data_IF_111868501009
#
_entry.id   IF_111868501009
#
_cell.length_a   1.000
_cell.length_b   1.000
_cell.length_c   1.000
_cell.angle_alpha   90.00
_cell.angle_beta   90.00
_cell.angle_gamma   90.00
#
_symmetry.space_group_name_H-M   'P 1'
#
loop_
_entity.id
_entity.type
_entity.pdbx_description
1 polymer ?
#
# COMPACT_ATOMS: atom_id res chain seq x y z
N UNK A 1 -1.21 -12.16 17.72
CA UNK A 1 -0.46 -13.19 17.32
C UNK A 1 -0.94 -13.08 15.42
N UNK A 2 -0.19 -12.77 14.82
CA UNK A 2 -0.41 -13.20 13.65
C UNK A 2 -0.56 -14.39 13.10
N UNK A 3 -0.88 -15.04 11.50
CA UNK A 3 -1.57 -15.93 10.77
C UNK A 3 -0.50 -16.78 10.81
N UNK A 4 1.30 -16.30 10.46
CA UNK A 4 2.29 -17.31 10.23
C UNK A 4 2.28 -17.74 11.59
N UNK A 5 2.54 -16.85 12.68
CA UNK A 5 3.05 -17.22 13.63
C UNK A 5 2.15 -18.51 14.38
N UNK A 6 0.66 -18.50 14.37
CA UNK A 6 -0.23 -19.65 14.33
C UNK A 6 -0.18 -20.90 13.77
N UNK A 7 0.93 -20.42 12.69
CA UNK A 7 0.77 -21.72 11.82
C UNK A 7 2.08 -22.30 12.02
N UNK A 8 2.74 -21.82 12.72
CA UNK A 8 4.27 -22.37 13.04
C UNK A 8 5.06 -22.49 11.93
N UNK A 9 5.28 -21.39 11.03
CA UNK A 9 5.82 -20.68 9.83
C UNK A 9 6.72 -19.78 10.18
N UNK A 10 6.32 -18.75 11.26
CA UNK A 10 7.72 -18.28 11.94
C UNK A 10 7.40 -18.21 14.01
N UNK A 11 8.52 -17.80 14.60
CA UNK A 11 8.43 -17.98 15.80
C UNK A 11 9.10 -16.27 16.19
N UNK A 12 8.20 -15.90 17.28
CA UNK A 12 8.89 -14.61 17.91
C UNK A 12 9.86 -14.71 18.71
N UNK A 13 11.07 -13.85 18.28
CA UNK A 13 11.89 -13.55 19.24
C UNK A 13 12.41 -12.55 19.64
N UNK A 14 13.11 -12.34 20.61
CA UNK A 14 13.67 -11.03 20.74
C UNK A 14 15.26 -11.51 21.16
N UNK A 15 16.22 -10.15 20.54
CA UNK A 15 17.66 -9.93 20.66
C UNK A 15 18.08 -8.61 21.05
N UNK A 16 18.56 -8.65 22.51
CA UNK A 16 18.13 -7.32 23.15
C UNK A 16 17.29 -7.11 23.44
N UNK A 17 17.01 -5.48 23.22
CA UNK A 17 15.31 -4.47 23.22
C UNK A 17 14.69 -4.80 21.84
N UNK A 18 15.40 -5.82 20.70
CA UNK A 18 15.31 -6.17 19.19
C UNK A 18 13.96 -6.73 18.97
N UNK A 19 13.07 -6.52 18.05
CA UNK A 19 11.90 -7.77 17.96
C UNK A 19 12.45 -8.42 16.49
N UNK A 20 12.37 -9.44 17.26
CA UNK A 20 13.09 -10.48 15.86
C UNK A 20 11.78 -11.63 15.46
N UNK A 21 11.60 -12.21 14.20
CA UNK A 21 11.23 -13.85 13.74
C UNK A 21 12.01 -14.82 13.34
N UNK A 22 12.02 -15.27 13.63
CA UNK A 22 12.73 -17.07 13.22
C UNK A 22 11.85 -17.37 12.13
N UNK A 23 12.44 -17.89 10.76
CA UNK A 23 11.87 -18.39 10.03
C UNK A 23 11.54 -20.16 10.57
N UNK A 24 10.98 -20.53 10.42
CA UNK A 24 10.69 -22.30 10.49
C UNK A 24 11.29 -23.02 9.35
N UNK A 25 11.19 -22.55 7.97
CA UNK A 25 11.80 -22.46 7.10
C UNK A 25 12.58 -21.43 6.25
N UNK A 26 13.79 -21.65 5.97
CA UNK A 26 14.36 -20.56 5.11
C UNK A 26 13.91 -19.96 3.59
N UNK A 27 13.49 -20.89 2.97
CA UNK A 27 12.76 -21.02 1.46
C UNK A 27 11.62 -19.88 1.50
N UNK A 28 11.07 -19.68 2.42
CA UNK A 28 9.88 -18.48 2.63
C UNK A 28 10.68 -17.30 2.90
N UNK A 29 11.89 -16.91 2.88
CA UNK A 29 12.58 -15.64 2.96
C UNK A 29 12.92 -15.18 1.81
N UNK A 30 12.34 -13.84 0.79
CA UNK A 30 12.30 -13.41 -0.30
C UNK A 30 13.12 -12.14 -0.14
N UNK A 31 14.43 -12.50 -0.60
CA UNK A 31 15.74 -12.17 -0.44
C UNK A 31 15.48 -10.59 -1.78
N UNK A 32 14.02 -10.26 -2.73
CA UNK A 32 14.13 -9.36 -3.60
C UNK A 32 13.69 -7.95 -2.41
N UNK A 33 12.66 -8.78 -2.01
CA UNK A 33 11.73 -7.50 -1.18
C UNK A 33 12.12 -7.39 0.21
N UNK A 34 13.72 -8.23 0.61
CA UNK A 34 14.44 -7.38 1.40
C UNK A 34 15.22 -6.00 0.80
N UNK A 35 16.26 -6.81 0.29
CA UNK A 35 16.87 -5.62 -0.26
C UNK A 35 16.01 -4.63 -0.78
N UNK A 36 14.39 -4.28 -0.97
CA UNK A 36 13.62 -3.14 -1.37
C UNK A 36 13.85 -1.94 0.10
N UNK A 37 13.66 -3.13 1.50
CA UNK A 37 13.26 -2.53 2.43
C UNK A 37 15.03 -2.18 3.55
N UNK A 38 16.20 -2.34 2.32
CA UNK A 38 17.62 -1.26 2.70
C UNK A 38 17.35 -0.41 1.92
N UNK A 39 16.71 -0.10 0.68
CA UNK A 39 16.88 0.84 0.08
C UNK A 39 16.44 1.99 0.87
N UNK A 40 16.54 3.24 0.04
CA UNK A 40 16.29 4.61 0.81
C UNK A 40 14.40 4.84 0.05
N UNK A 41 13.59 4.20 0.82
CA UNK A 41 12.10 4.45 0.72
C UNK A 41 11.71 5.62 1.62
N UNK A 42 11.05 6.78 1.41
CA UNK A 42 10.08 7.31 2.08
C UNK A 42 9.15 6.34 3.55
N UNK A 43 8.89 5.52 3.17
CA UNK A 43 8.14 4.09 4.42
C UNK A 43 8.98 4.07 5.17
N UNK A 44 8.22 4.31 6.79
CA UNK A 44 9.23 4.34 8.30
C UNK A 44 8.54 2.93 8.38
N UNK A 45 9.47 2.12 7.63
CA UNK A 45 9.81 0.49 8.66
C UNK A 45 10.73 0.59 9.46
N UNK A 46 10.47 -0.46 10.29
CA UNK A 46 11.05 -1.17 11.37
C UNK A 46 12.71 -1.24 10.46
N UNK A 47 13.73 -1.00 10.93
CA UNK A 47 14.68 -1.13 10.36
C UNK A 47 15.05 -2.82 9.97
N UNK A 48 14.76 -3.51 9.01
CA UNK A 48 15.27 -5.27 9.48
C UNK A 48 16.68 -5.57 9.05
N UNK A 49 16.93 -6.51 10.13
CA UNK A 49 18.25 -6.96 9.71
C UNK A 49 18.12 -8.78 9.34
N UNK A 50 19.10 -9.21 8.44
CA UNK A 50 18.83 -10.61 8.73
C UNK A 50 20.00 -11.41 8.70
N UNK A 51 19.66 -11.90 10.12
CA UNK A 51 20.46 -12.77 10.49
C UNK A 51 20.66 -14.28 10.76
N UNK A 52 21.62 -15.21 11.41
CA UNK A 52 21.76 -16.42 11.22
C UNK A 52 21.35 -16.97 12.54
N UNK A 53 19.78 -17.70 13.01
CA UNK A 53 19.89 -18.33 14.83
C UNK A 53 20.12 -19.75 13.86
N UNK A 54 20.71 -20.71 14.39
CA UNK A 54 20.58 -21.89 15.07
C UNK A 54 20.59 -22.26 13.45
N UNK A 55 20.92 -22.13 11.78
CA UNK A 55 20.66 -22.58 10.84
C UNK A 55 19.91 -21.92 10.14
N UNK A 56 18.68 -21.66 11.17
CA UNK A 56 17.50 -20.51 10.45
C UNK A 56 17.56 -19.09 10.39
N UNK A 57 16.64 -18.54 9.01
CA UNK A 57 16.81 -17.08 9.17
C UNK A 57 16.32 -16.43 10.41
N UNK A 58 16.61 -14.97 11.31
CA UNK A 58 16.23 -14.17 11.77
C UNK A 58 16.24 -13.45 11.40
N UNK A 59 15.38 -12.71 11.05
CA UNK A 59 14.84 -11.02 10.95
C UNK A 59 14.10 -10.57 12.06
N UNK A 60 15.41 -9.67 12.13
CA UNK A 60 15.08 -8.66 13.16
C UNK A 60 15.55 -7.50 13.04
N UNK A 61 14.70 -6.61 13.89
CA UNK A 61 13.55 -5.21 13.47
C UNK A 61 14.48 -4.46 14.57
N UNK A 62 14.91 -3.54 14.50
CA UNK A 62 16.06 -2.60 15.41
C UNK A 62 15.16 -1.38 15.75
N UNK A 63 14.56 -2.38 17.06
CA UNK A 63 13.09 -1.13 17.70
C UNK A 63 14.15 -0.18 18.80
N UNK A 64 15.21 -0.42 19.18
CA UNK A 64 15.90 0.17 20.23
C UNK A 64 15.65 1.42 20.45
N UNK A 65 14.46 2.32 21.73
CA UNK A 65 14.11 3.36 21.67
C UNK A 65 12.88 3.66 21.51
N UNK A 66 12.35 2.53 20.45
CA UNK A 66 11.09 2.72 20.56
C UNK A 66 9.41 1.78 21.59
N UNK A 67 8.70 2.21 21.79
CA UNK A 67 7.79 1.59 22.31
C UNK A 67 6.43 0.97 21.55
N UNK A 68 5.98 -0.36 21.72
CA UNK A 68 4.90 -0.90 21.02
C UNK A 68 4.00 -0.18 21.00
N UNK A 69 2.71 0.15 20.33
CA UNK A 69 1.81 0.92 20.48
C UNK A 69 0.74 0.45 21.84
N UNK A 70 0.66 -0.63 21.45
CA UNK A 70 -0.09 -1.85 22.73
C UNK A 70 0.37 -1.17 24.18
N UNK A 71 1.82 -1.22 24.40
CA UNK A 71 2.60 -0.71 25.64
C UNK A 71 2.05 1.05 25.56
N UNK A 72 1.84 1.75 24.52
CA UNK A 72 1.77 3.28 24.75
C UNK A 72 0.77 3.91 25.14
N UNK A 73 -0.42 2.78 25.08
CA UNK A 73 -2.43 3.04 25.23
C UNK A 73 -2.26 3.20 26.99
N UNK A 74 -1.52 2.64 27.43
CA UNK A 74 -1.59 2.84 28.92
C UNK A 74 -1.67 4.47 29.42
N UNK A 75 -1.08 5.56 29.19
CA UNK A 75 -0.92 6.38 28.80
C UNK A 75 -1.16 7.59 27.57
N UNK A 76 -1.83 7.51 27.16
CA UNK A 76 -1.83 8.04 25.86
C UNK A 76 -3.13 8.59 25.45
N UNK A 77 -3.10 10.01 25.83
CA UNK A 77 -4.23 10.75 25.58
C UNK A 77 -4.80 10.55 24.29
N UNK A 78 -5.83 11.69 23.83
CA UNK A 78 -6.90 11.94 22.60
C UNK A 78 -6.32 12.18 21.42
N UNK A 79 -5.48 13.25 21.70
CA UNK A 79 -5.03 13.67 20.14
C UNK A 79 -3.72 13.20 19.94
N UNK A 80 -2.82 12.69 21.37
CA UNK A 80 -1.31 11.56 20.24
C UNK A 80 -1.53 10.27 19.95
N UNK A 81 -3.31 9.78 20.42
CA UNK A 81 -3.78 8.71 19.70
C UNK A 81 -3.96 9.14 18.25
N UNK A 82 -4.21 10.41 17.71
CA UNK A 82 -4.31 10.76 16.85
C UNK A 82 -4.00 11.29 16.03
N UNK A 83 -2.52 11.12 16.03
CA UNK A 83 -1.37 11.59 15.43
C UNK A 83 -0.41 10.41 15.22
N UNK A 84 -0.62 9.22 16.22
CA UNK A 84 -0.19 7.77 16.29
C UNK A 84 -0.66 7.40 14.58
N UNK A 85 -2.08 7.35 15.01
CA UNK A 85 -3.11 6.64 13.72
C UNK A 85 -2.72 7.66 12.37
N UNK A 86 -3.05 8.67 12.98
CA UNK A 86 -2.03 9.51 11.01
C UNK A 86 -0.92 8.92 10.56
N UNK A 87 -0.05 8.51 11.20
CA UNK A 87 1.24 7.98 11.25
C UNK A 87 0.96 6.52 10.51
N UNK A 88 -0.08 5.71 11.24
CA UNK A 88 -0.09 4.34 10.67
C UNK A 88 -0.72 4.14 9.20
N UNK A 89 -1.80 5.31 9.02
CA UNK A 89 -2.50 5.69 8.23
C UNK A 89 -1.68 6.15 6.77
N UNK A 90 -0.09 7.22 7.09
CA UNK A 90 0.84 7.54 6.07
C UNK A 90 1.28 6.65 5.75
N UNK A 91 2.12 5.68 6.32
CA UNK A 91 2.35 4.58 6.47
C UNK A 91 1.81 3.74 5.34
N UNK A 92 0.73 3.30 5.38
CA UNK A 92 0.05 2.53 4.58
C UNK A 92 -0.14 3.22 3.41
N UNK A 93 -0.41 4.13 3.55
CA UNK A 93 -0.53 4.95 1.95
C UNK A 93 0.83 4.61 1.34
N UNK A 94 1.79 5.03 1.85
CA UNK A 94 3.47 4.84 1.25
C UNK A 94 3.20 3.69 0.67
N UNK A 95 3.11 2.60 1.72
CA UNK A 95 2.99 0.91 1.04
C UNK A 95 2.35 0.94 -0.19
N UNK A 96 1.16 0.93 -0.44
CA UNK A 96 0.08 1.15 -1.66
C UNK A 96 0.27 1.90 -2.43
N UNK A 97 0.93 2.93 -2.08
CA UNK A 97 1.75 3.55 -3.50
C UNK A 97 2.73 3.42 -4.29
N UNK A 98 3.87 2.32 -3.39
CA UNK A 98 5.51 2.21 -3.89
C UNK A 98 5.53 1.04 -4.86
N UNK A 99 3.84 0.01 -4.97
CA UNK A 99 4.12 -0.92 -5.87
C UNK A 99 4.74 -1.61 -5.89
N UNK A 100 5.85 -2.16 -5.04
CA UNK A 100 6.70 -3.51 -5.44
C UNK A 100 6.76 -4.10 -3.70
N UNK A 101 6.26 -3.14 -2.76
CA UNK A 101 5.92 -4.13 -1.41
C UNK A 101 3.96 -3.89 -1.13
N UNK A 102 3.86 -5.03 -0.46
CA UNK A 102 2.16 -5.33 -0.59
C UNK A 102 2.20 -5.18 1.15
N UNK A 103 0.90 -4.30 1.21
CA UNK A 103 0.34 -4.19 2.47
C UNK A 103 -0.45 -5.73 3.13
N UNK A 104 -0.09 -6.49 2.39
CA UNK A 104 -0.46 -7.95 3.08
C UNK A 104 0.71 -8.70 3.41
N UNK A 105 1.77 -8.18 3.75
CA UNK A 105 3.25 -8.64 4.41
C UNK A 105 3.57 -7.91 5.82
N UNK A 106 2.63 -6.37 5.82
CA UNK A 106 2.89 -5.77 7.17
C UNK A 106 1.86 -5.98 8.20
N UNK A 107 2.63 -6.15 9.00
CA UNK A 107 2.71 -6.79 10.56
C UNK A 107 1.30 -5.39 11.05
N UNK A 108 0.09 -5.58 11.01
CA UNK A 108 -0.78 -4.30 11.61
C UNK A 108 -1.24 -4.51 13.40
N UNK A 109 -0.42 -5.74 13.78
CA UNK A 109 -0.69 -6.13 15.56
C UNK A 109 -0.01 -4.77 15.92
N UNK A 110 -0.91 -4.13 17.09
CA UNK A 110 -0.58 -3.54 18.38
C UNK A 110 0.88 -3.49 18.74
N UNK A 111 1.43 -4.70 18.77
CA UNK A 111 2.43 -5.42 19.91
C UNK A 111 3.72 -4.82 18.45
N UNK A 112 3.39 -5.02 17.09
CA UNK A 112 4.38 -5.00 16.18
C UNK A 112 4.47 -3.78 15.84
N UNK A 113 3.35 -2.55 16.24
CA UNK A 113 3.67 -1.20 15.17
C UNK A 113 4.47 -0.58 16.50
N UNK A 114 5.39 0.01 16.43
CA UNK A 114 7.03 0.46 17.29
C UNK A 114 6.37 2.05 16.81
N UNK A 115 6.31 2.68 18.31
CA UNK A 115 6.02 4.20 17.82
C UNK A 115 7.17 4.97 18.91
N UNK A 116 8.13 5.80 18.46
CA UNK A 116 9.21 7.27 19.27
C UNK A 116 7.95 7.77 19.79
N UNK A 117 8.06 7.06 21.21
CA UNK A 117 7.48 8.30 22.33
C UNK A 117 7.77 9.72 22.34
N UNK A 118 8.55 10.36 22.11
CA UNK A 118 9.31 11.78 21.76
C UNK A 118 8.43 12.28 20.80
N UNK A 119 8.49 11.63 19.39
CA UNK A 119 8.12 12.32 17.63
C UNK A 119 6.49 11.47 17.49
N UNK A 120 6.05 10.68 17.81
CA UNK A 120 5.25 9.69 17.56
C UNK A 120 5.10 9.21 16.09
N UNK A 121 6.27 8.90 15.74
CA UNK A 121 6.57 8.52 14.35
C UNK A 121 6.21 7.50 14.90
N UNK A 122 5.91 6.70 13.17
CA UNK A 122 5.49 5.26 13.38
C UNK A 122 6.45 4.24 12.52
N UNK A 123 7.19 3.26 13.15
CA UNK A 123 7.71 2.20 11.91
C UNK A 123 6.94 1.12 12.08
N UNK A 124 6.65 0.35 10.75
CA UNK A 124 5.71 -0.73 10.63
C UNK A 124 6.70 -1.95 10.82
N UNK A 125 6.34 -3.00 10.74
CA UNK A 125 7.23 -4.60 10.64
C UNK A 125 6.43 -4.62 9.44
N UNK A 126 7.70 -5.15 8.85
CA UNK A 126 7.12 -5.76 7.28
C UNK A 126 8.10 -6.96 7.26
N UNK A 127 7.27 -8.27 6.43
CA UNK A 127 7.67 -9.61 6.39
C UNK A 127 7.92 -9.93 5.24
N UNK A 128 9.70 -9.92 4.65
CA UNK A 128 9.78 -10.17 3.22
C UNK A 128 9.98 -11.79 3.18
N UNK A 129 8.61 -12.22 3.29
CA UNK A 129 8.28 -13.77 3.08
C UNK A 129 7.85 -13.89 1.75
N UNK A 130 7.88 -15.34 1.15
CA UNK A 130 6.97 -15.72 0.03
C UNK A 130 5.37 -15.73 0.75
N UNK A 131 4.89 -15.71 1.89
CA UNK A 131 3.90 -15.89 2.60
C UNK A 131 3.20 -14.96 3.08
N UNK A 132 1.93 -14.37 3.08
CA UNK A 132 1.08 -13.24 3.32
C UNK A 132 0.55 -13.19 4.79
N UNK A 133 0.19 -11.99 5.26
CA UNK A 133 -0.45 -12.25 6.71
C UNK A 133 -1.99 -12.25 6.16
N UNK A 134 -2.50 -11.41 5.12
CA UNK A 134 -3.69 -11.43 4.49
C UNK A 134 -3.83 -11.49 3.35
N UNK A 135 -5.18 -12.59 3.10
CA UNK A 135 -5.56 -12.73 1.77
C UNK A 135 -5.36 -12.00 0.71
N UNK A 136 -5.92 -11.11 1.04
CA UNK A 136 -5.76 -9.42 -0.22
C UNK A 136 -6.07 -7.74 0.94
N UNK A 137 -5.51 -7.12 0.19
CA UNK A 137 -5.54 -5.69 0.49
C UNK A 137 -6.70 -5.38 1.40
N UNK A 138 -8.01 -5.82 0.40
CA UNK A 138 -9.29 -5.25 1.36
C UNK A 138 -9.97 -6.15 2.67
N UNK A 139 -8.74 -7.45 2.83
CA UNK A 139 -8.81 -8.09 4.22
C UNK A 139 -7.81 -7.41 5.50
N UNK A 140 -6.69 -6.85 5.00
CA UNK A 140 -5.92 -5.75 5.41
C UNK A 140 -6.12 -4.69 6.18
N UNK A 141 -6.51 -4.18 5.10
CA UNK A 141 -7.72 -2.68 5.08
C UNK A 141 -8.53 -2.43 6.48
N UNK A 142 -9.67 -4.00 5.90
CA UNK A 142 -11.04 -4.18 7.27
C UNK A 142 -10.17 -4.20 8.27
N UNK A 143 -8.98 -5.39 8.49
CA UNK A 143 -8.87 -5.67 9.88
C UNK A 143 -8.37 -4.38 10.15
N UNK A 144 -7.05 -3.32 10.01
CA UNK A 144 -6.74 -2.60 10.42
C UNK A 144 -8.23 -1.66 10.70
N UNK A 145 -9.21 -1.33 10.08
CA UNK A 145 -9.92 -0.85 10.58
C UNK A 145 -10.92 -0.94 11.43
N UNK A 146 -11.03 -2.20 11.84
CA UNK A 146 -11.57 -2.99 12.80
C UNK A 146 -10.96 -3.05 14.24
N UNK A 147 -9.75 -3.55 14.35
CA UNK A 147 -8.87 -3.01 15.26
C UNK A 147 -8.86 -1.42 16.04
N UNK A 148 -8.83 -0.24 15.35
CA UNK A 148 -8.89 1.03 15.57
C UNK A 148 -10.07 1.32 15.92
N UNK A 149 -10.86 0.40 15.57
CA UNK A 149 -12.55 1.03 15.82
C UNK A 149 -12.59 0.35 17.12
N UNK A 150 -12.10 -0.44 17.62
CA UNK A 150 -11.94 -1.50 18.63
C UNK A 150 -11.46 -0.66 19.66
N UNK A 151 -10.29 -0.35 19.87
CA UNK A 151 -9.23 0.18 20.89
C UNK A 151 -9.76 1.65 20.90
N UNK A 152 -10.46 2.50 20.23
CA UNK A 152 -11.15 3.49 20.85
C UNK A 152 -12.47 3.51 21.28
N UNK A 153 -13.19 2.06 20.73
CA UNK A 153 -14.24 1.89 21.53
C UNK A 153 -14.08 1.52 23.21
N UNK A 154 -13.09 0.91 23.35
CA UNK A 154 -12.79 -0.15 24.60
C UNK A 154 -11.95 1.01 25.33
N UNK A 155 -11.03 2.17 25.09
CA UNK A 155 -10.50 2.62 25.82
C UNK A 155 -11.07 4.14 26.33
N UNK A 156 -11.49 4.47 27.59
CA UNK A 156 -12.05 5.94 27.88
C UNK A 156 -11.05 7.17 27.57
N UNK A 157 -9.84 6.37 27.93
CA UNK A 157 -8.80 7.42 27.85
C UNK A 157 -8.70 8.23 26.19
N UNK A 158 -9.08 7.51 25.72
CA UNK A 158 -9.27 7.97 24.01
C UNK A 158 -10.34 8.47 23.88
N UNK A 159 -11.35 8.39 24.25
CA UNK A 159 -12.73 9.26 23.68
C UNK A 159 -12.59 10.82 23.57
N UNK A 160 -12.64 10.73 22.71
CA UNK A 160 -13.28 12.74 22.36
C UNK A 160 -13.79 12.73 21.09
N UNK A 161 -14.25 14.17 20.72
CA UNK A 161 -14.96 14.40 19.62
C UNK A 161 -14.54 14.07 18.00
N UNK A 162 -13.39 14.01 18.03
CA UNK A 162 -12.23 13.59 16.93
C UNK A 162 -11.99 12.03 16.49
N UNK A 163 -12.16 11.50 17.81
CA UNK A 163 -12.00 9.99 18.09
C UNK A 163 -13.20 9.50 17.50
N UNK A 164 -14.04 9.82 18.13
CA UNK A 164 -15.66 9.44 17.80
C UNK A 164 -15.82 9.69 16.42
N UNK A 165 -15.77 10.56 15.60
CA UNK A 165 -15.73 10.76 14.47
C UNK A 165 -14.60 10.30 13.51
N UNK A 166 -13.37 9.97 14.19
CA UNK A 166 -12.67 8.84 13.24
C UNK A 166 -13.22 7.52 13.34
N UNK A 167 -13.82 6.69 13.99
CA UNK A 167 -14.64 6.03 14.64
C UNK A 167 -15.50 5.77 13.90
N UNK A 168 -16.53 6.36 13.31
CA UNK A 168 -17.40 6.69 12.66
C UNK A 168 -17.05 6.36 10.92
N UNK A 169 -15.69 6.97 10.78
CA UNK A 169 -15.00 7.17 9.28
C UNK A 169 -14.79 5.91 9.07
N UNK A 170 -14.10 5.52 10.18
CA UNK A 170 -13.59 4.26 9.93
C UNK A 170 -14.49 2.89 9.49
N UNK A 171 -15.81 2.95 10.10
CA UNK A 171 -16.86 2.10 10.02
C UNK A 171 -17.42 2.58 8.57
N UNK A 172 -17.35 3.67 7.99
CA UNK A 172 -17.28 4.12 6.71
C UNK A 172 -17.00 3.51 5.34
N UNK A 173 -17.33 2.16 4.78
CA UNK A 173 -16.59 2.08 3.65
C UNK A 173 -16.46 2.45 2.37
N UNK A 174 -16.89 3.97 2.29
CA UNK A 174 -16.52 4.33 1.48
C UNK A 174 -15.53 5.68 1.57
N UNK A 175 -14.97 5.82 2.54
CA UNK A 175 -13.54 6.47 2.80
C UNK A 175 -12.20 5.66 2.98
N UNK A 176 -11.13 6.00 1.54
CA UNK A 176 -10.21 5.00 1.68
C UNK A 176 -8.90 5.24 2.58
N UNK A 177 -8.03 4.49 2.80
CA UNK A 177 -7.03 4.64 4.04
C UNK A 177 -6.20 6.19 4.05
N UNK A 178 -6.18 6.09 1.94
CA UNK A 178 -5.40 7.98 2.29
C UNK A 178 -6.36 9.04 2.38
N UNK A 179 -8.03 8.97 2.15
CA UNK A 179 -9.47 9.77 2.51
C UNK A 179 -8.77 10.03 4.28
N UNK A 180 -8.95 9.13 4.99
CA UNK A 180 -9.38 8.69 6.40
C UNK A 180 -7.61 9.09 7.27
N UNK A 181 -6.64 9.24 6.21
CA UNK A 181 -5.33 10.25 6.39
C UNK A 181 -5.64 11.58 6.04
N UNK A 182 -5.49 12.17 5.20
CA UNK A 182 -5.89 13.57 4.84
C UNK A 182 -6.90 14.13 5.87
N UNK A 183 -8.14 13.24 6.18
CA UNK A 183 -9.12 13.71 7.20
C UNK A 183 -8.69 14.31 8.42
N UNK A 184 -7.84 13.28 9.20
CA UNK A 184 -6.40 13.42 10.49
C UNK A 184 -5.60 14.89 10.02
N UNK A 185 -5.34 14.51 8.85
CA UNK A 185 -4.14 15.80 8.21
C UNK A 185 -4.44 16.96 8.42
N UNK A 186 -5.82 17.44 7.70
CA UNK A 186 -6.11 18.75 7.68
C UNK A 186 -7.42 18.89 8.08
N UNK A 187 -7.88 18.05 8.68
CA UNK A 187 -9.09 18.26 9.76
C UNK A 187 -10.65 18.70 9.04
N UNK A 188 -11.41 18.10 9.61
CA UNK A 188 -12.67 17.90 9.09
C UNK A 188 -13.08 19.30 8.02
N UNK A 189 -13.26 20.50 8.61
CA UNK A 189 -13.89 21.68 7.78
C UNK A 189 -12.40 22.01 6.56
N UNK A 190 -11.60 21.64 6.68
CA UNK A 190 -10.55 21.94 5.48
C UNK A 190 -10.75 21.00 4.45
N UNK A 191 -10.33 19.83 4.92
CA UNK A 191 -10.98 18.49 4.16
C UNK A 191 -12.11 18.39 3.03
N UNK A 192 -13.01 18.74 3.50
CA UNK A 192 -14.33 18.94 2.92
C UNK A 192 -14.33 19.78 2.30
N UNK A 193 -13.52 21.22 2.28
CA UNK A 193 -13.23 22.08 1.38
C UNK A 193 -11.70 21.89 0.00
N UNK A 194 -11.11 20.57 0.84
CA UNK A 194 -10.23 20.37 0.05
C UNK A 194 -10.53 18.92 -1.10
N UNK A 195 -11.90 18.10 -0.69
CA UNK A 195 -12.25 17.30 -1.95
C UNK A 195 -11.80 18.06 -2.85
N UNK A 196 -10.96 17.44 -3.76
CA UNK A 196 -11.42 18.20 -4.89
C UNK A 196 -12.72 17.07 -5.96
N UNK A 197 -13.42 18.25 -6.53
CA UNK A 197 -13.98 18.11 -7.79
C UNK A 197 -13.03 16.99 -8.55
N UNK A 198 -12.65 16.02 -8.32
CA UNK A 198 -12.06 14.85 -8.77
C UNK A 198 -11.11 15.63 -10.08
N UNK A 199 -9.94 16.47 -10.31
CA UNK A 199 -9.38 16.09 -11.33
C UNK A 199 -8.49 15.48 -11.24
N UNK A 200 -8.29 14.23 -10.85
CA UNK A 200 -7.73 13.11 -11.01
C UNK A 200 -7.00 12.86 -12.33
N UNK A 201 -5.45 13.09 -12.11
CA UNK A 201 -5.06 12.69 -13.01
C UNK A 201 -4.34 11.60 -13.03
N UNK A 202 -4.71 10.81 -14.28
CA UNK A 202 -4.03 9.08 -14.89
C UNK A 202 -2.73 9.48 -15.72
N UNK A 203 -1.71 8.47 -14.68
CA UNK A 203 -0.31 8.56 -15.93
C UNK A 203 -0.04 6.81 -15.38
N UNK A 204 0.31 6.25 -17.01
CA UNK A 204 0.83 5.24 -16.85
C UNK A 204 2.63 5.28 -17.22
N UNK A 205 3.28 4.97 -16.38
CA UNK A 205 4.51 4.98 -16.46
C UNK A 205 5.01 3.55 -16.30
N UNK A 206 6.07 3.23 -17.38
CA UNK A 206 6.95 2.24 -18.01
C UNK A 206 7.75 1.58 -16.77
N UNK A 207 7.64 0.22 -16.40
CA UNK A 207 8.57 -0.25 -15.62
C UNK A 207 10.34 -0.46 -15.78
N UNK A 208 9.99 -0.75 -17.56
CA UNK A 208 11.15 -0.94 -18.31
C UNK A 208 11.97 0.72 -17.69
N UNK A 209 13.48 0.14 -17.33
CA UNK A 209 14.24 1.08 -16.89
C UNK A 209 15.06 1.67 -18.33
N UNK A 210 15.25 0.70 -19.54
CA UNK A 210 16.06 0.83 -20.51
C UNK A 210 14.99 2.27 -21.23
N UNK A 211 13.54 1.86 -21.46
CA UNK A 211 12.32 2.61 -21.98
C UNK A 211 11.51 3.18 -21.16
N UNK A 212 12.07 4.31 -20.46
CA UNK A 212 11.33 4.92 -19.58
C UNK A 212 10.15 5.52 -20.43
N UNK A 213 9.00 6.03 -19.89
CA UNK A 213 8.17 6.22 -20.49
C UNK A 213 6.81 6.64 -19.55
N UNK A 214 6.11 8.20 -19.66
CA UNK A 214 5.45 8.63 -18.50
C UNK A 214 4.54 9.04 -19.38
N UNK A 215 3.08 8.40 -19.41
CA UNK A 215 1.94 9.05 -20.04
C UNK A 215 0.93 9.56 -19.49
N UNK A 216 0.41 10.57 -19.43
CA UNK A 216 -0.38 11.60 -18.46
C UNK A 216 -1.41 11.64 -19.37
N UNK A 217 -2.97 10.72 -19.03
CA UNK A 217 -3.76 11.23 -19.59
C UNK A 217 -4.59 12.76 -19.34
N UNK A 218 -4.22 13.04 -20.84
CA UNK A 218 -4.81 14.50 -20.73
C UNK A 218 -6.40 15.05 -21.22
N UNK A 219 -7.14 13.90 -21.25
CA UNK A 219 -8.54 14.65 -21.72
C UNK A 219 -9.54 12.69 -21.33
N UNK A 220 -10.81 12.98 -20.99
CA UNK A 220 -11.64 12.05 -20.89
C UNK A 220 -11.44 10.55 -21.21
N UNK A 221 -11.05 11.00 -22.61
CA UNK A 221 -10.72 9.47 -23.52
C UNK A 221 -9.72 9.69 -23.84
N UNK A 222 -8.68 8.60 -23.51
CA UNK A 222 -7.36 8.67 -24.61
C UNK A 222 -6.63 7.30 -24.44
N UNK A 223 -6.58 7.20 -25.71
CA UNK A 223 -5.99 5.90 -26.39
C UNK A 223 -4.88 6.15 -26.68
N UNK A 224 -3.96 4.32 -26.59
CA UNK A 224 -2.77 4.49 -26.22
C UNK A 224 -2.36 3.12 -27.32
N UNK A 225 -1.06 3.54 -28.01
CA UNK A 225 -0.71 2.70 -29.36
C UNK A 225 0.48 2.90 -29.14
N UNK A 226 1.06 2.64 -30.69
CA UNK A 226 2.37 2.90 -31.01
C UNK A 226 2.06 3.91 -32.43
N UNK A 227 1.26 3.84 -32.79
CA UNK A 227 0.50 4.65 -34.66
C UNK A 227 0.53 5.87 -33.53
N UNK A 228 1.60 7.08 -33.83
CA UNK A 228 1.28 8.48 -33.74
C UNK A 228 -0.20 9.11 -33.86
N UNK A 229 -0.13 8.98 -35.48
CA UNK A 229 -1.51 9.52 -35.98
C UNK A 229 -2.67 9.11 -35.39
N UNK A 230 -3.00 7.80 -34.97
CA UNK A 230 -4.18 7.20 -34.11
C UNK A 230 -4.64 7.28 -32.88
N UNK A 231 -3.39 7.96 -31.82
CA UNK A 231 -3.32 7.58 -30.53
C UNK A 231 -2.81 8.59 -29.72
N UNK A 232 -3.32 8.97 -28.75
CA UNK A 232 -3.16 10.11 -27.75
C UNK A 232 -1.71 9.78 -27.29
N UNK A 233 -1.49 8.62 -26.75
CA UNK A 233 -0.51 8.05 -25.81
C UNK A 233 0.29 7.50 -26.79
N UNK A 234 1.65 7.41 -27.27
CA UNK A 234 2.33 6.77 -27.97
C UNK A 234 3.64 6.32 -27.31
N UNK A 235 3.40 4.77 -27.35
CA UNK A 235 4.37 3.85 -26.80
C UNK A 235 5.26 3.17 -27.90
N UNK A 236 6.25 3.81 -29.04
CA UNK A 236 7.11 3.41 -30.28
C UNK A 236 7.95 2.72 -29.43
N UNK A 237 8.54 2.13 -28.62
CA UNK A 237 9.44 1.51 -28.41
C UNK A 237 9.62 -0.07 -28.29
N UNK A 238 8.54 -0.82 -28.54
CA UNK A 238 7.71 -2.25 -28.28
C UNK A 238 6.89 -2.51 -29.61
N UNK A 239 7.53 -2.78 -30.69
CA UNK A 239 6.91 -3.29 -31.63
C UNK A 239 5.59 -4.33 -31.65
N UNK A 240 5.29 -5.07 -30.41
CA UNK A 240 4.50 -5.61 -30.17
C UNK A 240 2.91 -5.15 -29.37
N UNK A 241 3.11 -3.83 -29.51
CA UNK A 241 1.98 -3.26 -28.97
C UNK A 241 1.54 -2.76 -30.35
N UNK A 242 -0.36 -3.02 -30.69
CA UNK A 242 -0.83 -2.63 -31.62
C UNK A 242 -1.36 -1.48 -31.72
N UNK A 243 -0.75 -0.73 -33.14
CA UNK A 243 -1.06 0.73 -33.77
C UNK A 243 -2.28 1.05 -33.21
N UNK A 244 -3.25 0.88 -32.35
CA UNK A 244 -4.16 0.91 -31.46
C UNK A 244 -4.74 0.14 -30.49
N UNK A 245 -3.72 0.19 -28.93
CA UNK A 245 -3.81 -1.10 -28.68
C UNK A 245 -5.10 -0.81 -27.34
N UNK A 246 -5.10 0.03 -26.47
CA UNK A 246 -6.64 0.37 -25.11
C UNK A 246 -6.44 1.55 -25.36
N UNK A 247 -7.53 1.59 -24.91
CA UNK A 247 -8.16 3.04 -24.35
C UNK A 247 -8.47 3.30 -22.60
N UNK A 248 -8.04 4.29 -22.47
CA UNK A 248 -8.11 4.90 -21.03
C UNK A 248 -9.73 5.81 -20.92
N UNK A 249 -10.59 5.42 -20.15
CA UNK A 249 -11.66 6.56 -20.28
C UNK A 249 -11.78 7.10 -18.79
N UNK A 250 -12.16 7.99 -18.19
CA UNK A 250 -12.33 8.48 -16.82
C UNK A 250 -13.74 8.73 -16.61
N UNK A 251 -14.00 8.37 -15.48
CA UNK A 251 -15.60 8.26 -15.32
C UNK A 251 -15.42 8.19 -13.76
N UNK A 252 -17.07 9.22 -13.45
CA UNK A 252 -17.23 9.70 -12.02
C UNK A 252 -16.97 8.93 -11.14
N UNK A 253 -16.43 7.52 -10.79
CA UNK A 253 -16.37 7.42 -9.68
C UNK A 253 -14.68 6.73 -10.17
N UNK A 254 -13.83 7.00 -11.20
CA UNK A 254 -12.34 6.75 -10.85
C UNK A 254 -11.70 6.99 -12.60
N UNK A 255 -11.34 5.45 -13.39
CA UNK A 255 -11.02 5.47 -14.72
C UNK A 255 -11.01 3.76 -15.15
N UNK A 256 -11.29 3.65 -15.94
CA UNK A 256 -11.40 2.38 -16.89
C UNK A 256 -10.37 2.38 -18.00
N UNK A 257 -9.71 0.92 -18.17
CA UNK A 257 -9.23 0.36 -19.36
C UNK A 257 -10.41 -0.50 -20.40
N UNK A 258 -9.92 -0.15 -21.56
CA UNK A 258 -10.61 -1.35 -22.66
C UNK A 258 -9.48 -1.74 -23.35
N UNK A 259 -9.25 -3.02 -23.55
CA UNK A 259 -8.67 -3.49 -25.04
C UNK A 259 -9.32 -3.27 -26.07
N UNK A 260 -8.75 -2.47 -27.25
CA UNK A 260 -9.05 -2.13 -28.39
C UNK A 260 -9.31 -3.40 -29.13
N UNK A 261 -9.12 -4.99 -28.99
CA UNK A 261 -9.24 -5.70 -29.92
C UNK A 261 -7.51 -6.30 -30.60
N UNK A 262 -6.40 -5.77 -29.44
CA UNK A 262 -5.29 -5.43 -29.66
C UNK A 262 -4.78 -7.07 -29.63
N UNK A 263 -3.45 -6.99 -30.31
CA UNK A 263 -3.19 -8.46 -31.39
C UNK A 263 -2.42 -9.45 -30.07
N UNK A 264 -1.90 -8.58 -29.12
CA UNK A 264 -1.31 -9.25 -28.35
C UNK A 264 -2.02 -9.29 -26.79
N UNK A 265 -2.86 -8.70 -26.44
CA UNK A 265 -3.79 -8.30 -25.81
C UNK A 265 -3.66 -7.64 -24.05
N UNK A 266 -4.17 -6.92 -23.23
CA UNK A 266 -3.76 -6.23 -22.36
C UNK A 266 -4.18 -7.01 -21.22
N UNK A 267 -3.86 -6.79 -20.26
CA UNK A 267 -3.59 -7.19 -18.60
C UNK A 267 -3.62 -6.33 -17.66
N UNK A 268 -4.61 -6.61 -16.65
CA UNK A 268 -4.54 -5.84 -15.11
C UNK A 268 -4.01 -6.81 -14.19
N UNK A 269 -3.04 -6.77 -13.53
CA UNK A 269 -2.67 -7.65 -12.23
C UNK A 269 -2.56 -8.88 -12.82
N UNK A 270 -1.98 -9.31 -13.80
CA UNK A 270 -1.64 -10.39 -14.83
C UNK A 270 -3.15 -11.34 -15.21
N UNK A 271 -4.31 -10.26 -14.98
CA UNK A 271 -5.59 -11.00 -16.19
C UNK A 271 -5.51 -10.24 -17.03
N UNK A 272 -5.77 -11.29 -18.30
CA UNK A 272 -6.34 -10.67 -19.71
C UNK A 272 -7.50 -10.36 -19.94
N UNK A 273 -7.46 -9.24 -19.94
CA UNK A 273 -9.20 -8.16 -20.36
C UNK A 273 -9.58 -9.08 -21.63
N UNK A 274 -11.09 -9.01 -21.76
CA UNK A 274 -11.55 -9.38 -22.63
C UNK A 274 -11.89 -8.19 -23.65
N UNK A 275 -11.41 -8.65 -24.78
CA UNK A 275 -11.83 -7.50 -26.18
C UNK A 275 -12.93 -6.84 -25.51
N UNK A 276 -12.75 -5.13 -25.84
CA UNK A 276 -13.52 -4.42 -25.79
C UNK A 276 -14.82 -4.47 -25.07
N UNK A 277 -14.12 -4.49 -23.39
CA UNK A 277 -14.78 -5.04 -22.35
C UNK A 277 -14.32 -3.73 -21.04
N UNK A 278 -14.86 -2.75 -20.37
CA UNK A 278 -14.01 -1.87 -19.31
C UNK A 278 -13.49 -2.86 -18.59
N UNK A 279 -12.87 -2.39 -17.91
CA UNK A 279 -12.06 -2.79 -16.44
C UNK A 279 -11.63 -1.56 -15.90
N UNK A 280 -12.33 -1.50 -14.42
CA UNK A 280 -11.72 -1.20 -13.36
C UNK A 280 -10.35 -0.80 -13.11
N UNK A 281 -9.60 0.19 -13.32
CA UNK A 281 -8.29 0.52 -12.49
C UNK A 281 -8.06 1.23 -11.51
N UNK A 282 -6.66 1.16 -11.02
CA UNK A 282 -6.66 1.82 -9.39
C UNK A 282 -5.67 2.39 -9.71
N UNK A 283 -4.89 3.40 -8.48
CA UNK A 283 -3.86 3.31 -8.24
C UNK A 283 -2.97 1.96 -7.76
N UNK A 284 -1.65 2.62 -8.61
CA UNK A 284 -0.76 1.20 -8.31
C UNK A 284 -1.10 0.02 -9.05
N UNK A 285 -2.14 -0.15 -9.83
CA UNK A 285 -2.09 -1.30 -10.58
C UNK A 285 -1.00 -1.54 -11.80
N UNK A 286 -0.62 -2.49 -11.79
CA UNK A 286 0.19 -3.15 -13.38
C UNK A 286 -0.82 -3.29 -14.51
N UNK A 287 -0.34 -2.75 -15.50
CA UNK A 287 -0.95 -2.39 -16.62
C UNK A 287 -0.13 -3.89 -17.50
N UNK A 288 -0.38 -4.29 -18.39
CA UNK A 288 0.56 -5.22 -19.23
C UNK A 288 -0.17 -4.84 -20.59
N UNK A 289 0.98 -4.51 -21.43
CA UNK A 289 0.77 -4.42 -22.85
C UNK A 289 1.06 -5.06 -23.74
N UNK A 290 0.76 -5.71 -24.61
CA UNK A 290 1.70 -7.16 -25.17
C UNK A 290 2.59 -7.78 -23.79
N UNK A 291 4.10 -7.16 -24.21
CA UNK A 291 5.24 -7.70 -23.09
C UNK A 291 5.80 -6.52 -22.49
N UNK A 292 4.81 -5.44 -22.25
CA UNK A 292 5.88 -3.92 -21.81
C UNK A 292 4.68 -3.95 -20.69
N UNK A 293 5.04 -4.29 -19.84
CA UNK A 293 4.61 -4.22 -17.90
C UNK A 293 4.52 -2.45 -17.85
N UNK A 294 3.57 -1.48 -17.15
CA UNK A 294 3.51 -0.15 -16.86
C UNK A 294 2.62 -0.04 -15.75
N UNK A 295 2.99 0.52 -14.86
CA UNK A 295 2.23 0.74 -13.55
C UNK A 295 1.03 2.07 -14.01
N UNK A 296 0.20 2.12 -12.92
CA UNK A 296 -1.03 3.12 -13.21
C UNK A 296 -0.38 4.08 -11.80
N UNK A 297 -0.42 5.38 -12.09
CA UNK A 297 -0.66 6.32 -10.85
C UNK A 297 -2.20 7.48 -11.03
N UNK A 298 -2.44 7.72 -10.09
CA UNK A 298 -3.78 8.02 -10.06
C UNK A 298 -3.27 9.42 -9.04
N UNK A 299 -3.21 10.86 -9.77
CA UNK A 299 -2.57 11.99 -8.48
C UNK A 299 -3.68 12.91 -8.74
#
# INVERSE_FOLDING_TARGET
>A
MNILTENHMITESSCGSNFCYILEDNSLFMGTEYKMLQGKNNISFAKCMKLMYNGKIELCYLTRGLKSFSAMLTDLDADSFLKIVGNILANVVDVQHYGFLSCQKVDISFDHIFVDPATFKVSLVYLPLSKVLYSDEAVFENELRTNLIKLISSKPSLSSAKNSELSANLANGTYSIEDLYEWIKKGKKRWEKSKPVASTTLIICSMDSKNPLRLTMSKERFVVGKNPAAVDGVIGFNKMISRIHCRLDKEPDGYVITDLQSANGTYVNNVKLAPNKPCRIKNGDMVRLANSDFQILIT
#
